data_IF_563542244891
#
_entry.id   IF_563542244891
#
_cell.length_a   1.000
_cell.length_b   1.000
_cell.length_c   1.000
_cell.angle_alpha   90.00
_cell.angle_beta   90.00
_cell.angle_gamma   90.00
#
_symmetry.space_group_name_H-M   'P 1'
#
loop_
_entity.id
_entity.type
_entity.pdbx_description
1 polymer ?
#
# COMPACT_ATOMS: atom_id res chain seq x y z
N UNK A 1 15.76 -0.29 -20.92
CA UNK A 1 15.53 -1.16 -20.57
C UNK A 1 15.34 -2.36 -21.24
N UNK A 2 16.56 -2.99 -20.61
CA UNK A 2 16.44 -4.57 -20.98
C UNK A 2 15.79 -5.65 -20.59
N UNK A 3 15.39 -6.61 -20.99
CA UNK A 3 14.38 -7.38 -21.14
C UNK A 3 15.40 -9.17 -20.67
N UNK A 4 14.68 -9.42 -19.71
CA UNK A 4 15.70 -11.36 -19.72
C UNK A 4 14.52 -12.03 -19.34
N UNK A 5 14.69 -13.11 -20.17
CA UNK A 5 13.59 -14.15 -20.33
C UNK A 5 13.84 -15.35 -18.99
N UNK A 6 13.04 -15.67 -17.83
CA UNK A 6 13.01 -16.07 -16.77
C UNK A 6 12.53 -17.32 -17.45
N UNK A 7 13.26 -19.02 -16.88
CA UNK A 7 12.72 -20.17 -17.19
C UNK A 7 12.30 -20.24 -15.70
N UNK A 8 11.07 -20.46 -15.51
CA UNK A 8 9.74 -20.63 -14.12
C UNK A 8 9.41 -22.18 -14.74
N UNK A 9 9.53 -23.24 -15.87
CA UNK A 9 8.71 -24.11 -15.88
C UNK A 9 8.73 -25.40 -15.03
N UNK A 10 9.73 -25.20 -14.04
CA UNK A 10 10.36 -26.13 -12.32
C UNK A 10 9.21 -25.61 -11.67
N UNK A 11 8.80 -24.37 -11.38
CA UNK A 11 7.68 -24.17 -10.89
C UNK A 11 6.24 -24.51 -10.80
N UNK A 12 5.98 -25.51 -9.07
CA UNK A 12 4.87 -26.28 -9.13
C UNK A 12 3.77 -25.82 -8.35
N UNK A 13 4.27 -24.18 -7.40
CA UNK A 13 3.30 -23.74 -6.60
C UNK A 13 4.14 -22.67 -5.97
N UNK A 14 3.62 -21.19 -5.70
CA UNK A 14 4.00 -20.18 -4.52
C UNK A 14 2.73 -20.04 -3.44
N UNK A 15 3.35 -19.69 -2.44
CA UNK A 15 2.64 -19.39 -1.24
C UNK A 15 2.93 -17.99 -0.02
N UNK A 16 2.68 -17.40 0.30
CA UNK A 16 2.87 -16.34 1.42
C UNK A 16 2.78 -17.16 2.88
N UNK A 17 3.60 -17.12 3.55
CA UNK A 17 3.57 -17.12 4.59
C UNK A 17 4.74 -15.99 5.75
N UNK A 18 4.26 -15.77 6.80
CA UNK A 18 5.17 -14.68 7.75
C UNK A 18 6.18 -13.78 7.22
N UNK A 19 6.51 -13.10 6.27
CA UNK A 19 7.44 -12.68 5.38
C UNK A 19 7.86 -13.55 4.59
N UNK A 20 7.65 -14.51 4.02
CA UNK A 20 8.56 -15.24 2.88
C UNK A 20 7.89 -16.20 2.16
N UNK A 21 8.05 -15.91 1.28
CA UNK A 21 7.32 -16.74 -0.29
C UNK A 21 8.18 -17.85 -0.22
N UNK A 22 7.01 -19.02 -0.15
CA UNK A 22 7.64 -20.41 0.19
C UNK A 22 6.96 -21.34 -1.77
N UNK A 23 8.50 -21.81 -2.03
CA UNK A 23 8.18 -21.95 -3.50
C UNK A 23 8.31 -23.41 -3.81
N UNK A 24 7.50 -24.19 -4.11
CA UNK A 24 7.86 -25.82 -4.74
C UNK A 24 8.05 -25.94 -5.75
N UNK A 25 9.25 -26.21 -5.90
CA UNK A 25 10.35 -26.47 -7.46
C UNK A 25 9.98 -28.24 -7.53
N UNK A 26 9.50 -28.62 -8.54
CA UNK A 26 9.78 -29.80 -9.30
C UNK A 26 11.52 -30.26 -9.55
N UNK A 27 11.96 -31.17 -9.10
CA UNK A 27 13.46 -31.77 -9.10
C UNK A 27 12.86 -32.97 -10.26
N UNK A 28 12.16 -33.39 -10.38
CA UNK A 28 12.01 -34.46 -11.25
C UNK A 28 11.86 -35.74 -11.00
N UNK A 29 12.79 -36.04 -9.37
CA UNK A 29 13.02 -37.04 -8.29
C UNK A 29 11.96 -36.65 -6.80
N UNK A 30 12.39 -35.12 -6.79
CA UNK A 30 11.94 -34.96 -5.34
C UNK A 30 11.03 -33.57 -5.53
N UNK A 31 10.20 -33.35 -4.58
CA UNK A 31 9.70 -31.53 -4.62
C UNK A 31 10.98 -30.80 -3.27
N UNK A 32 11.38 -29.77 -4.13
CA UNK A 32 12.28 -28.81 -3.41
C UNK A 32 10.92 -27.75 -2.59
N UNK A 33 11.29 -27.72 -1.60
CA UNK A 33 10.78 -26.15 -1.03
C UNK A 33 11.61 -25.36 -0.85
N UNK A 34 11.44 -24.24 -1.17
CA UNK A 34 12.58 -23.28 -0.53
C UNK A 34 11.48 -21.68 -0.26
N UNK A 35 12.30 -21.28 0.87
CA UNK A 35 11.85 -19.95 1.82
C UNK A 35 12.52 -18.88 1.17
N UNK A 36 11.93 -17.74 0.49
CA UNK A 36 12.38 -16.52 0.48
C UNK A 36 11.84 -15.45 0.84
N UNK A 37 12.66 -14.07 1.59
CA UNK A 37 12.17 -13.42 2.09
C UNK A 37 11.71 -12.36 1.39
N UNK A 38 10.51 -12.21 1.34
CA UNK A 38 9.61 -11.33 0.73
C UNK A 38 8.27 -10.44 1.09
N UNK A 39 7.84 -9.18 0.91
CA UNK A 39 6.57 -9.20 1.70
C UNK A 39 5.66 -9.47 1.09
N UNK A 40 4.29 -9.62 1.50
CA UNK A 40 3.26 -10.21 1.06
C UNK A 40 2.62 -9.64 -0.80
N UNK A 41 3.05 -7.90 -0.60
CA UNK A 41 3.05 -7.34 -2.02
C UNK A 41 3.33 -8.71 -3.21
N UNK A 42 4.75 -8.45 -2.55
CA UNK A 42 5.59 -10.04 -3.71
C UNK A 42 4.15 -10.79 -4.07
N UNK A 43 3.87 -11.42 -3.54
CA UNK A 43 3.05 -13.03 -3.94
C UNK A 43 1.88 -12.10 -4.36
N UNK A 44 1.29 -11.55 -4.10
CA UNK A 44 -0.14 -10.60 -4.66
C UNK A 44 0.55 -10.24 -6.51
N UNK A 45 1.49 -9.90 -6.25
CA UNK A 45 2.01 -9.40 -7.80
C UNK A 45 2.09 -10.72 -8.52
N UNK A 46 2.44 -11.44 -8.07
CA UNK A 46 2.90 -12.96 -8.98
C UNK A 46 1.56 -13.27 -9.10
N UNK A 47 0.03 -13.29 -8.08
CA UNK A 47 -0.96 -13.48 -8.67
C UNK A 47 -1.50 -13.22 -9.57
N UNK A 48 -1.18 -11.94 -9.41
CA UNK A 48 -2.15 -10.69 -10.79
C UNK A 48 -1.42 -11.22 -12.30
N UNK A 49 0.22 -10.97 -12.00
CA UNK A 49 1.30 -11.65 -13.20
C UNK A 49 0.43 -13.11 -13.94
N UNK A 50 -0.05 -13.95 -13.03
CA UNK A 50 -0.47 -15.64 -13.63
C UNK A 50 -1.84 -15.13 -14.14
N UNK A 51 -2.65 -14.24 -13.65
CA UNK A 51 -4.13 -13.85 -14.18
C UNK A 51 -3.44 -13.40 -15.84
N UNK A 52 -2.96 -12.14 -15.49
CA UNK A 52 -2.24 -11.29 -16.40
C UNK A 52 -2.12 -12.74 -17.60
N UNK A 53 -1.15 -13.35 -17.36
CA UNK A 53 -0.48 -14.35 -18.42
C UNK A 53 -1.20 -15.39 -18.87
N UNK A 54 -2.37 -16.08 -18.21
CA UNK A 54 -3.28 -17.01 -18.70
C UNK A 54 -4.80 -16.26 -18.81
N UNK A 55 -4.65 -14.93 -18.86
CA UNK A 55 -5.66 -14.02 -19.77
C UNK A 55 -5.19 -13.87 -21.53
N UNK A 56 -6.20 -14.63 -22.24
CA UNK A 56 -6.24 -13.49 -23.57
C UNK A 56 -6.45 -12.37 -23.95
N UNK A 57 -7.40 -11.47 -23.07
CA UNK A 57 -8.31 -10.53 -22.76
C UNK A 57 -7.07 -9.40 -22.39
N UNK A 58 -6.75 -8.64 -23.51
CA UNK A 58 -5.69 -7.21 -22.94
C UNK A 58 -6.59 -6.34 -21.96
N UNK A 59 -7.52 -5.85 -21.87
CA UNK A 59 -8.63 -5.38 -20.93
C UNK A 59 -8.42 -5.33 -19.30
N UNK A 60 -8.54 -6.94 -19.05
CA UNK A 60 -8.65 -7.29 -17.81
C UNK A 60 -6.65 -6.94 -17.40
N UNK A 61 -5.49 -7.20 -18.32
CA UNK A 61 -4.76 -6.79 -17.66
C UNK A 61 -4.42 -5.09 -17.67
N UNK A 62 -5.66 -4.42 -17.82
CA UNK A 62 -5.29 -3.01 -18.09
C UNK A 62 -6.24 -2.63 -17.00
N UNK A 63 -7.22 -3.40 -16.69
CA UNK A 63 -8.41 -3.12 -15.25
C UNK A 63 -7.49 -3.49 -14.22
N UNK A 64 -6.50 -4.24 -13.99
CA UNK A 64 -5.78 -4.34 -12.26
C UNK A 64 -5.61 -2.94 -11.92
N UNK A 65 -5.84 -2.84 -10.95
CA UNK A 65 -5.35 -1.58 -10.17
C UNK A 65 -4.02 -1.77 -9.30
N UNK A 66 -3.08 -2.02 -9.91
CA UNK A 66 -1.57 -2.26 -9.57
C UNK A 66 -1.22 -1.43 -8.48
N UNK A 67 -2.13 -0.53 -7.81
CA UNK A 67 -2.20 0.12 -6.86
C UNK A 67 -2.71 -0.53 -5.37
N UNK A 68 -3.37 -0.82 -5.97
CA UNK A 68 -4.15 -1.73 -4.68
C UNK A 68 -3.98 -2.79 -3.94
N UNK A 69 -2.72 -2.80 -4.27
CA UNK A 69 -2.02 -4.56 -3.53
C UNK A 69 -1.79 -4.28 -2.23
N UNK A 70 -2.61 -5.41 -1.11
CA UNK A 70 -2.26 -5.59 -0.26
C UNK A 70 -1.82 -5.94 0.52
N UNK A 71 -0.14 -4.75 0.79
CA UNK A 71 1.10 -4.68 1.17
C UNK A 71 1.86 -4.27 0.79
N UNK A 72 1.51 -3.15 -0.11
CA UNK A 72 2.40 -2.28 -1.09
C UNK A 72 1.62 -0.80 -0.29
N UNK A 73 1.66 -0.13 0.69
CA UNK A 73 1.42 0.94 1.43
C UNK A 73 2.43 1.55 1.18
N UNK A 74 2.06 2.46 -0.05
CA UNK A 74 2.91 3.29 -0.56
C UNK A 74 2.69 4.46 0.47
N UNK A 75 4.15 4.73 1.34
CA UNK A 75 4.70 5.78 2.38
C UNK A 75 3.84 6.97 1.91
N UNK A 76 2.53 7.37 2.47
CA UNK A 76 1.76 8.89 1.63
C UNK A 76 3.22 9.96 2.38
N UNK A 77 3.33 10.36 1.12
CA UNK A 77 4.33 11.81 1.24
C UNK A 77 4.21 12.85 2.40
N UNK A 78 5.05 12.82 3.20
CA UNK A 78 4.41 14.03 4.45
C UNK A 78 4.89 15.00 4.42
N UNK A 79 4.06 15.76 4.06
CA UNK A 79 4.49 17.27 4.33
C UNK A 79 4.81 18.30 5.29
N UNK A 80 5.85 18.95 5.93
CA UNK A 80 5.90 19.42 7.47
C UNK A 80 4.99 20.75 7.26
N UNK A 81 4.52 20.75 8.60
CA UNK A 81 3.97 22.01 8.75
C UNK A 81 3.99 22.55 10.15
N UNK A 82 3.79 24.05 9.96
CA UNK A 82 4.18 25.17 11.34
C UNK A 82 2.71 25.04 11.84
N UNK A 83 2.54 24.08 12.95
CA UNK A 83 1.49 24.35 13.77
C UNK A 83 1.97 23.44 15.47
N UNK A 84 1.07 23.96 16.23
CA UNK A 84 1.00 23.64 17.42
C UNK A 84 0.16 21.99 17.86
N UNK A 85 -0.02 21.64 16.87
CA UNK A 85 -0.87 20.04 16.55
C UNK A 85 -0.04 19.03 16.11
N UNK A 86 0.63 19.59 14.68
CA UNK A 86 0.79 18.78 14.08
C UNK A 86 2.32 18.97 13.80
N UNK A 87 3.14 17.61 13.41
CA UNK A 87 4.71 17.85 13.15
C UNK A 87 4.33 17.60 10.98
N UNK A 88 3.79 17.12 10.52
CA UNK A 88 3.44 16.63 9.03
C UNK A 88 1.93 16.31 9.34
N UNK A 89 1.67 16.53 7.55
CA UNK A 89 0.52 16.24 7.15
C UNK A 89 0.25 15.19 5.67
N UNK A 90 0.14 14.72 5.14
CA UNK A 90 0.76 13.87 4.25
C UNK A 90 -1.00 13.35 3.56
N UNK A 91 -1.45 13.33 2.15
CA UNK A 91 -2.79 12.61 1.91
C UNK A 91 -2.72 12.01 0.20
N UNK A 92 -3.52 11.06 0.32
CA UNK A 92 -3.26 10.26 -0.73
C UNK A 92 -4.94 10.35 -1.27
N UNK A 93 -4.74 10.95 -2.42
CA UNK A 93 -6.26 11.60 -3.21
C UNK A 93 -6.63 9.84 -3.71
N UNK A 94 -5.98 8.85 -4.36
CA UNK A 94 -6.43 7.47 -4.75
C UNK A 94 -7.03 6.85 -3.75
N UNK A 95 -6.45 6.51 -2.22
CA UNK A 95 -7.36 6.42 -1.66
C UNK A 95 -8.31 7.20 -0.65
N UNK A 96 -7.90 8.64 -0.76
CA UNK A 96 -8.87 9.12 0.34
C UNK A 96 -8.16 9.08 1.85
N UNK A 97 -7.30 9.21 1.89
CA UNK A 97 -6.30 8.90 2.98
C UNK A 97 -5.58 9.69 3.18
N UNK A 98 -6.04 10.36 4.62
CA UNK A 98 -5.27 11.50 5.42
C UNK A 98 -4.69 11.15 6.31
N UNK A 99 -3.46 11.26 6.50
CA UNK A 99 -1.94 10.85 7.22
C UNK A 99 -1.87 12.26 7.93
N UNK A 100 -1.17 11.91 9.77
CA UNK A 100 -1.08 13.22 10.80
C UNK A 100 -0.49 12.62 11.69
N UNK A 101 0.94 13.08 11.39
CA UNK A 101 1.75 13.11 12.47
C UNK A 101 1.77 14.25 13.49
N UNK A 102 1.36 13.95 14.92
CA UNK A 102 0.93 14.51 15.50
C UNK A 102 2.72 15.08 16.44
N UNK A 103 2.51 16.41 17.21
CA UNK A 103 3.44 16.70 17.73
C UNK A 103 4.26 16.32 18.91
N UNK A 104 3.13 14.90 19.15
CA UNK A 104 3.70 14.23 20.28
C UNK A 104 4.52 12.42 19.68
N UNK A 105 4.56 12.69 18.56
CA UNK A 105 5.40 11.70 17.41
C UNK A 105 3.97 10.48 16.70
N UNK A 106 3.39 10.60 17.90
CA UNK A 106 2.04 9.49 17.21
C UNK A 106 1.18 10.26 15.82
N UNK A 107 1.06 8.87 15.00
CA UNK A 107 0.07 8.98 13.35
C UNK A 107 -0.64 8.44 13.53
N UNK A 108 -1.64 9.06 13.11
CA UNK A 108 -2.44 8.55 12.95
C UNK A 108 -3.08 8.45 11.02
N UNK A 109 -4.04 7.55 10.36
CA UNK A 109 -4.58 7.87 9.16
C UNK A 109 -6.04 7.95 9.38
N UNK A 110 -6.82 8.60 8.54
CA UNK A 110 -8.29 9.01 8.44
C UNK A 110 -8.40 8.47 7.55
N UNK A 111 -9.85 7.09 7.08
CA UNK A 111 -10.30 6.92 6.28
C UNK A 111 -11.51 7.72 5.15
N UNK A 112 -11.33 8.17 4.47
CA UNK A 112 -12.82 8.79 3.41
C UNK A 112 -12.88 10.56 3.58
N UNK A 113 -11.71 11.11 4.07
CA UNK A 113 -11.26 12.77 3.66
C UNK A 113 -10.72 12.69 1.89
N UNK A 114 -11.94 13.76 2.31
CA UNK A 114 -12.15 14.17 0.65
C UNK A 114 -10.50 15.32 0.38
N UNK A 115 -10.30 15.40 -0.88
CA UNK A 115 -9.05 16.40 -1.26
C UNK A 115 -9.35 17.82 -0.97
N UNK A 116 -10.90 18.31 -0.83
CA UNK A 116 -11.13 19.37 -0.39
C UNK A 116 -10.94 19.95 1.37
N UNK A 117 -11.52 18.98 2.31
CA UNK A 117 -11.08 19.00 3.36
C UNK A 117 -9.65 18.96 3.98
N UNK A 118 -8.96 18.60 2.46
CA UNK A 118 -7.15 18.11 2.83
C UNK A 118 -6.51 19.43 2.86
N UNK A 119 -6.86 20.20 1.43
CA UNK A 119 -6.22 21.14 1.13
C UNK A 119 -7.16 22.86 2.12
N UNK A 120 -8.18 22.49 2.65
CA UNK A 120 -8.74 23.53 3.92
C UNK A 120 -7.53 23.54 4.83
N UNK A 121 -7.84 21.94 5.26
CA UNK A 121 -6.47 21.76 6.46
C UNK A 121 -5.44 22.32 6.61
N UNK A 122 -4.32 22.44 4.91
CA UNK A 122 -3.08 22.71 4.87
C UNK A 122 -3.36 24.47 4.53
N UNK A 123 -4.17 25.01 4.56
CA UNK A 123 -4.55 26.11 4.04
C UNK A 123 -4.96 27.34 5.09
N UNK A 124 -5.51 26.65 6.40
CA UNK A 124 -6.08 27.18 7.11
C UNK A 124 -5.06 27.91 8.35
N UNK A 125 -5.20 28.86 8.81
CA UNK A 125 -4.37 29.57 9.77
C UNK A 125 -4.53 28.88 10.71
N UNK A 126 -5.72 27.87 11.06
CA UNK A 126 -5.50 27.04 12.48
C UNK A 126 -6.00 25.86 12.37
N UNK A 127 -4.78 24.64 11.73
CA UNK A 127 -5.08 23.23 11.92
C UNK A 127 -5.64 22.78 12.88
N UNK A 128 -5.04 23.47 14.22
CA UNK A 128 -6.03 22.46 15.19
C UNK A 128 -7.26 22.90 15.31
N UNK A 129 -8.06 24.17 15.37
CA UNK A 129 -9.18 24.69 15.18
C UNK A 129 -10.06 23.57 14.00
N UNK A 130 -9.18 23.65 13.16
CA UNK A 130 -9.79 22.64 11.99
C UNK A 130 -9.92 21.69 12.13
N UNK A 131 -8.97 20.82 12.44
CA UNK A 131 -9.07 19.30 12.82
C UNK A 131 -9.84 18.85 14.04
N UNK A 132 -9.96 20.18 14.84
CA UNK A 132 -11.03 19.16 15.88
C UNK A 132 -12.82 19.66 15.62
N UNK A 133 -12.72 20.23 14.44
CA UNK A 133 -13.88 20.84 14.22
C UNK A 133 -14.61 19.71 12.94
N UNK A 134 -13.87 19.63 11.88
CA UNK A 134 -13.81 18.93 10.80
C UNK A 134 -13.65 17.60 10.74
N UNK A 135 -12.13 16.78 11.20
CA UNK A 135 -11.87 15.87 11.31
C UNK A 135 -12.13 14.72 12.33
N UNK A 136 -12.17 15.26 13.87
CA UNK A 136 -11.64 14.45 14.68
C UNK A 136 -13.17 14.01 15.21
N UNK A 137 -13.36 12.49 15.13
CA UNK A 137 -14.51 12.24 15.51
C UNK A 137 -15.25 12.16 14.20
N UNK A 138 -15.10 12.68 13.33
CA UNK A 138 -16.15 12.11 11.64
C UNK A 138 -15.52 11.53 10.60
N UNK A 139 -13.67 11.36 10.74
CA UNK A 139 -13.69 9.75 10.26
C UNK A 139 -13.37 8.75 10.85
N UNK A 140 -13.13 7.78 10.44
CA UNK A 140 -12.72 6.47 10.50
C UNK A 140 -11.43 6.51 10.52
N UNK A 141 -10.50 6.52 12.11
CA UNK A 141 -9.28 6.44 11.92
C UNK A 141 -8.29 5.64 12.51
N UNK A 142 -7.43 5.14 12.27
CA UNK A 142 -6.03 4.06 13.05
C UNK A 142 -4.78 4.61 13.36
N UNK A 143 -4.46 4.36 14.76
CA UNK A 143 -3.20 4.96 14.78
C UNK A 143 -2.06 3.47 14.38
N UNK A 144 -1.29 4.22 13.54
CA UNK A 144 0.21 3.86 13.16
C UNK A 144 1.19 3.69 14.12
N UNK A 145 1.02 2.13 14.60
CA UNK A 145 2.62 2.08 15.17
C UNK A 145 3.93 1.82 14.71
#
# INVERSE_FOLDING_TARGET
MQFNKLDLSNILAISHNDDYLAIAIDRGDRLDIIEIPAPKAAYEGLVQLNEIAASDSPELAASIDFYQLPGVQAEIPMLPVHSTMANSIGYDPDRHLLQIEFKNGSVYEYEGVDEETWEDLLSTNSPGGFYNREIKGNYRSRRLD
#
